data_IF_308059453867
#
_entry.id   IF_308059453867
#
_cell.length_a   1.000
_cell.length_b   1.000
_cell.length_c   1.000
_cell.angle_alpha   90.00
_cell.angle_beta   90.00
_cell.angle_gamma   90.00
#
_symmetry.space_group_name_H-M   'P 1'
#
loop_
_entity.id
_entity.type
_entity.pdbx_description
1 polymer ?
#
# COMPACT_ATOMS: atom_id res chain seq x y z
N UNK A 1 -3.63 -24.80 13.26
CA UNK A 1 -3.76 -23.26 13.01
C UNK A 1 -2.62 -22.49 13.95
N UNK A 2 -2.19 -21.99 13.73
CA UNK A 2 -1.19 -21.48 14.83
C UNK A 2 -1.46 -20.43 16.07
N UNK A 3 -0.61 -20.35 17.11
CA UNK A 3 -0.87 -19.66 18.18
C UNK A 3 -0.35 -18.26 17.90
N UNK A 4 -0.81 -17.16 18.46
CA UNK A 4 -0.73 -15.95 18.50
C UNK A 4 0.17 -15.97 20.06
N UNK A 5 0.90 -14.93 20.21
CA UNK A 5 1.27 -14.24 21.21
C UNK A 5 0.70 -12.99 21.69
N UNK A 6 1.01 -12.69 22.64
CA UNK A 6 -0.15 -11.75 23.52
C UNK A 6 0.77 -10.74 22.49
N UNK A 7 2.09 -10.21 22.17
CA UNK A 7 2.46 -9.19 22.03
C UNK A 7 2.17 -9.17 19.85
N UNK A 8 2.01 -10.09 19.47
CA UNK A 8 1.04 -10.23 18.17
C UNK A 8 0.20 -9.57 17.97
N UNK A 9 -1.00 -10.15 18.81
CA UNK A 9 -2.33 -9.72 19.49
C UNK A 9 -2.21 -8.54 19.57
N UNK A 10 -1.63 -7.73 20.57
CA UNK A 10 -1.56 -6.28 20.41
C UNK A 10 -1.01 -5.64 19.40
N UNK A 11 -0.33 -5.82 18.39
CA UNK A 11 0.01 -5.19 17.23
C UNK A 11 -1.24 -5.47 16.54
N UNK A 12 -1.52 -6.43 16.03
CA UNK A 12 -3.33 -6.76 15.59
C UNK A 12 -4.13 -5.72 15.74
N UNK A 13 -4.52 -5.73 17.03
CA UNK A 13 -5.57 -4.94 17.83
C UNK A 13 -5.04 -3.08 17.23
N UNK A 14 -4.08 -3.01 17.47
CA UNK A 14 -3.47 -1.42 16.94
C UNK A 14 -3.85 -1.48 15.41
N UNK A 15 -3.24 -2.33 14.64
CA UNK A 15 -2.92 -2.35 13.09
C UNK A 15 -3.69 -3.26 12.75
N UNK A 16 -4.78 -2.96 12.61
CA UNK A 16 -5.94 -3.45 11.83
C UNK A 16 -5.72 -3.18 10.37
N UNK A 17 -7.01 -4.48 8.93
CA UNK A 17 -7.06 -3.95 8.08
C UNK A 17 -7.31 -2.67 7.42
N UNK A 18 -8.21 -1.83 8.56
CA UNK A 18 -8.79 -0.69 8.10
C UNK A 18 -7.31 0.35 7.96
N UNK A 19 -6.40 0.25 8.90
CA UNK A 19 -5.51 1.77 8.79
C UNK A 19 -4.40 1.02 7.96
N UNK A 20 -4.21 -0.51 7.79
CA UNK A 20 -3.55 -0.97 5.98
C UNK A 20 -4.12 -0.31 5.33
N UNK A 21 -5.56 -0.08 5.09
CA UNK A 21 -6.31 0.10 3.82
C UNK A 21 -5.87 1.60 3.30
N UNK A 22 -5.78 2.35 4.77
CA UNK A 22 -5.13 3.85 4.77
C UNK A 22 -4.10 3.88 4.09
N UNK A 23 -3.04 3.19 4.43
CA UNK A 23 -2.05 3.21 3.79
C UNK A 23 -1.66 2.79 2.66
N UNK A 24 -2.18 1.47 2.16
CA UNK A 24 -1.78 0.62 0.92
C UNK A 24 -2.58 1.34 -0.30
N UNK A 25 -3.80 1.85 0.06
CA UNK A 25 -4.85 1.95 -0.84
C UNK A 25 -5.59 3.44 -0.99
N UNK A 26 -4.50 4.53 -0.86
CA UNK A 26 -4.62 6.08 -0.61
C UNK A 26 -4.97 6.15 -1.77
N UNK A 27 -4.62 5.87 -2.70
CA UNK A 27 -4.96 6.67 -4.21
C UNK A 27 -5.78 5.23 -4.70
N UNK A 28 -6.61 4.44 -4.25
CA UNK A 28 -7.10 2.89 -5.03
C UNK A 28 -8.70 3.64 -5.13
N UNK A 29 -9.00 4.01 -6.66
CA UNK A 29 -10.45 4.45 -6.39
C UNK A 29 -10.96 3.11 -6.82
N UNK A 30 -12.24 2.97 -6.38
CA UNK A 30 -12.68 2.05 -6.56
C UNK A 30 -14.04 1.74 -7.98
N UNK A 31 -14.09 3.09 -8.73
CA UNK A 31 -14.56 3.31 -9.88
C UNK A 31 -13.56 2.68 -10.60
N UNK A 32 -12.26 3.02 -10.80
CA UNK A 32 -11.36 2.71 -11.87
C UNK A 32 -10.72 1.66 -11.61
N UNK A 33 -10.39 1.24 -10.33
CA UNK A 33 -9.79 -0.24 -10.26
C UNK A 33 -10.87 -1.15 -9.39
N UNK A 34 -10.97 -2.46 -10.15
CA UNK A 34 -11.42 -3.56 -9.65
C UNK A 34 -10.68 -4.49 -9.07
N UNK A 35 -11.27 -5.07 -7.58
CA UNK A 35 -10.79 -5.74 -6.43
C UNK A 35 -10.58 -7.53 -7.54
N UNK A 36 -9.98 -7.83 -7.56
CA UNK A 36 -9.39 -9.25 -8.40
C UNK A 36 -10.55 -10.39 -7.79
N UNK A 37 -11.13 -11.12 -8.25
CA UNK A 37 -12.16 -12.38 -7.67
C UNK A 37 -11.14 -13.23 -7.01
N UNK A 38 -11.23 -13.69 -6.13
CA UNK A 38 -11.01 -14.67 -4.91
C UNK A 38 -10.98 -16.11 -5.78
N UNK A 39 -11.49 -16.49 -6.87
CA UNK A 39 -11.44 -17.30 -7.65
C UNK A 39 -10.72 -17.46 -8.50
N UNK A 40 -9.75 -16.61 -9.04
CA UNK A 40 -8.16 -16.57 -9.59
C UNK A 40 -7.18 -16.13 -8.32
N UNK A 41 -6.20 -17.38 -8.59
CA UNK A 41 -5.03 -17.45 -7.57
C UNK A 41 -3.94 -16.29 -8.46
N UNK A 42 -3.66 -16.73 -9.43
CA UNK A 42 -2.51 -16.03 -10.57
C UNK A 42 -3.17 -14.36 -10.17
N UNK A 43 -4.51 -13.96 -10.59
CA UNK A 43 -4.49 -12.77 -10.17
C UNK A 43 -4.47 -11.85 -9.14
N UNK A 44 -4.73 -12.70 -8.11
CA UNK A 44 -4.60 -12.12 -6.63
C UNK A 44 -3.43 -12.36 -6.67
N UNK A 45 -2.11 -13.30 -6.78
CA UNK A 45 -1.07 -13.01 -6.34
C UNK A 45 -0.47 -11.95 -7.08
N UNK A 46 -0.82 -11.38 -8.42
CA UNK A 46 -0.60 -10.20 -9.46
C UNK A 46 -1.04 -8.58 -8.14
N UNK A 47 -2.24 -9.01 -7.79
CA UNK A 47 -2.38 -8.38 -6.84
C UNK A 47 -1.72 -8.13 -6.14
N UNK A 48 -1.54 -8.71 -5.22
CA UNK A 48 -0.82 -8.63 -3.90
C UNK A 48 0.42 -7.98 -4.02
N UNK A 49 1.29 -8.36 -4.99
CA UNK A 49 2.61 -7.76 -5.62
C UNK A 49 2.35 -6.43 -5.49
N UNK A 50 1.25 -5.90 -6.71
CA UNK A 50 1.45 -4.66 -7.03
C UNK A 50 0.77 -3.64 -5.74
N UNK A 51 0.00 -4.21 -4.22
CA UNK A 51 -0.22 -3.46 -3.36
C UNK A 51 1.10 -3.36 -2.35
N UNK A 52 1.75 -4.43 -2.36
CA UNK A 52 2.72 -4.44 -0.81
C UNK A 52 4.24 -4.15 -1.26
N UNK A 53 4.53 -4.90 -2.66
CA UNK A 53 5.54 -4.75 -3.35
C UNK A 53 5.75 -3.52 -4.78
N UNK A 54 5.46 -3.40 -5.29
CA UNK A 54 5.14 -2.38 -6.60
C UNK A 54 4.66 -0.95 -5.76
N UNK A 55 4.38 -1.12 -4.78
CA UNK A 55 3.59 0.12 -3.80
C UNK A 55 2.54 0.82 -4.84
N UNK A 56 1.83 0.16 -5.75
CA UNK A 56 1.22 1.09 -7.15
C UNK A 56 0.48 2.23 -6.37
N UNK A 57 -0.52 2.14 -5.25
CA UNK A 57 -1.50 2.71 -5.32
C UNK A 57 -1.67 3.55 -3.57
N UNK A 58 -0.22 3.71 -3.14
CA UNK A 58 -0.09 4.49 -2.05
C UNK A 58 0.36 5.71 -2.03
N UNK A 59 0.53 5.95 -3.44
CA UNK A 59 0.80 7.32 -4.96
C UNK A 59 2.27 7.57 -4.28
N UNK A 60 3.27 7.16 -3.60
CA UNK A 60 4.62 6.88 -3.76
C UNK A 60 5.47 6.61 -5.18
N UNK A 61 4.87 6.39 -5.98
CA UNK A 61 5.13 6.79 -7.40
C UNK A 61 5.92 7.93 -8.52
N UNK A 62 5.30 8.88 -7.24
CA UNK A 62 6.11 10.04 -7.47
C UNK A 62 7.35 10.76 -6.73
N UNK A 63 7.68 9.33 -6.33
CA UNK A 63 9.28 9.79 -5.73
C UNK A 63 10.63 9.72 -6.05
N UNK A 64 10.91 9.00 -7.48
CA UNK A 64 12.11 8.56 -8.38
C UNK A 64 12.21 9.78 -9.21
N UNK A 65 11.34 10.41 -9.53
CA UNK A 65 11.27 11.65 -10.79
C UNK A 65 11.22 13.10 -10.24
N UNK A 66 10.65 13.62 -8.77
CA UNK A 66 10.25 14.88 -8.42
C UNK A 66 11.27 15.50 -7.16
N UNK A 67 11.78 14.26 -6.66
CA UNK A 67 12.33 14.72 -5.40
C UNK A 67 13.59 15.53 -5.94
N UNK A 68 14.23 15.96 -6.94
CA UNK A 68 15.08 16.67 -7.40
C UNK A 68 14.66 18.05 -7.93
N UNK A 69 13.44 18.29 -8.23
CA UNK A 69 12.90 19.12 -8.75
C UNK A 69 12.27 20.43 -7.30
N UNK A 70 11.61 19.44 -6.28
CA UNK A 70 11.78 19.76 -5.19
C UNK A 70 12.93 20.57 -4.19
N UNK A 71 14.07 19.56 -3.86
CA UNK A 71 14.91 20.35 -3.50
C UNK A 71 15.70 21.55 -4.05
N UNK A 72 15.98 21.70 -5.27
CA UNK A 72 16.03 23.19 -6.34
C UNK A 72 15.45 24.42 -5.89
N UNK A 73 13.98 24.04 -5.58
CA UNK A 73 13.29 25.39 -5.47
C UNK A 73 13.52 26.16 -3.67
N UNK A 74 14.30 25.18 -3.20
CA UNK A 74 14.63 25.57 -1.68
C UNK A 74 16.38 26.38 -1.71
N UNK A 75 16.52 26.06 -2.57
CA UNK A 75 18.21 27.06 -2.95
C UNK A 75 18.23 28.18 -3.61
N UNK A 76 17.09 28.81 -4.25
CA UNK A 76 17.21 30.06 -5.11
C UNK A 76 16.56 30.98 -3.88
N UNK A 77 16.73 30.93 -2.65
CA UNK A 77 16.31 31.99 -1.32
C UNK A 77 17.85 32.67 -0.59
#
# INVERSE_FOLDING_TARGET
MAKFTSQKVSALQGGGNERAREIYFKEWDPHRQTAPDSSNVDRLRDFIKHVYVDRRYTGDRMHCVLGVVSLLKNLIV
#
